data_IF_663121052470
#
_entry.id   IF_663121052470
#
_cell.length_a   1.000
_cell.length_b   1.000
_cell.length_c   1.000
_cell.angle_alpha   90.00
_cell.angle_beta   90.00
_cell.angle_gamma   90.00
#
_symmetry.space_group_name_H-M   'P 1'
#
loop_
_entity.id
_entity.type
_entity.pdbx_description
1 polymer ?
#
# COMPACT_ATOMS: atom_id res chain seq x y z
N UNK A 1 -24.41 33.65 5.87
CA UNK A 1 -23.77 34.15 4.44
C UNK A 1 -24.88 33.51 3.72
N UNK A 2 -25.92 34.28 3.05
CA UNK A 2 -26.76 33.27 2.25
C UNK A 2 -25.90 33.23 0.76
N UNK A 3 -25.67 31.90 0.48
CA UNK A 3 -24.91 31.46 -0.63
C UNK A 3 -25.57 31.59 -1.89
N UNK A 4 -24.73 32.58 -2.92
CA UNK A 4 -25.29 33.06 -4.35
C UNK A 4 -24.93 31.93 -5.44
N UNK A 5 -26.27 30.49 -4.83
CA UNK A 5 -26.36 29.92 -5.78
C UNK A 5 -27.02 30.49 -7.16
N UNK A 6 -25.92 30.16 -8.18
CA UNK A 6 -26.55 30.07 -9.76
C UNK A 6 -28.09 29.99 -9.73
N UNK A 7 -28.27 30.52 -10.53
CA UNK A 7 -30.09 30.47 -11.05
C UNK A 7 -29.84 29.26 -12.16
N UNK A 8 -30.51 28.19 -12.03
CA UNK A 8 -30.57 27.42 -12.36
C UNK A 8 -31.16 26.96 -13.71
N UNK A 9 -30.46 27.03 -15.21
CA UNK A 9 -30.96 26.79 -15.69
C UNK A 9 -31.95 25.35 -16.68
N UNK A 10 -31.58 24.43 -15.32
CA UNK A 10 -31.78 23.03 -15.81
C UNK A 10 -31.72 22.09 -14.21
N UNK A 11 -33.03 22.53 -14.11
CA UNK A 11 -33.22 20.93 -12.78
C UNK A 11 -34.18 19.67 -12.61
N UNK A 12 -33.74 19.24 -12.36
CA UNK A 12 -33.95 17.47 -12.30
C UNK A 12 -34.51 16.79 -10.81
N UNK A 13 -35.43 16.47 -10.65
CA UNK A 13 -35.80 16.34 -9.44
C UNK A 13 -37.29 14.93 -9.47
N UNK A 14 -37.65 14.66 -8.70
CA UNK A 14 -38.33 13.29 -8.70
C UNK A 14 -38.13 11.98 -8.84
N UNK A 15 -36.99 11.68 -8.87
CA UNK A 15 -36.33 10.50 -9.09
C UNK A 15 -36.56 10.05 -10.67
N UNK A 16 -35.47 9.14 -10.87
CA UNK A 16 -35.63 8.45 -12.39
C UNK A 16 -34.58 9.00 -13.03
N UNK A 17 -34.17 8.61 -13.88
CA UNK A 17 -32.97 8.75 -14.98
C UNK A 17 -33.42 9.51 -16.39
N UNK A 18 -32.57 10.56 -16.39
CA UNK A 18 -32.72 11.68 -17.07
C UNK A 18 -31.45 11.90 -18.06
N UNK A 19 -31.27 11.26 -19.71
CA UNK A 19 -30.24 11.21 -20.21
C UNK A 19 -30.07 12.48 -20.92
N UNK A 20 -29.03 13.11 -20.80
CA UNK A 20 -28.54 14.84 -21.29
C UNK A 20 -27.88 14.10 -22.28
N UNK A 21 -28.00 14.29 -23.67
CA UNK A 21 -26.97 14.21 -24.67
C UNK A 21 -27.34 15.30 -25.81
N UNK A 22 -26.27 15.36 -26.59
CA UNK A 22 -25.87 16.43 -27.69
C UNK A 22 -25.16 17.47 -26.92
N UNK A 23 -25.05 18.51 -28.20
CA UNK A 23 -24.35 19.92 -27.36
C UNK A 23 -25.57 20.64 -26.62
N UNK A 24 -25.71 21.08 -25.52
CA UNK A 24 -26.47 21.89 -24.98
C UNK A 24 -25.90 23.41 -25.07
N UNK A 25 -26.71 24.51 -25.72
CA UNK A 25 -25.90 25.67 -25.04
C UNK A 25 -26.87 26.72 -24.14
N UNK A 26 -27.72 25.95 -23.01
CA UNK A 26 -28.24 26.75 -22.04
C UNK A 26 -26.72 27.34 -21.41
N UNK A 27 -27.13 28.38 -20.94
CA UNK A 27 -26.31 28.98 -20.00
C UNK A 27 -27.21 29.02 -18.12
N UNK A 28 -26.14 28.81 -17.42
CA UNK A 28 -26.80 28.68 -15.72
C UNK A 28 -27.05 27.17 -15.15
N UNK A 29 -26.84 27.26 -14.07
CA UNK A 29 -26.81 25.79 -13.75
C UNK A 29 -27.51 24.61 -13.40
N UNK A 30 -26.90 23.94 -13.57
CA UNK A 30 -27.60 22.24 -13.73
C UNK A 30 -27.65 22.08 -11.87
N UNK A 31 -28.69 21.52 -11.50
CA UNK A 31 -29.17 20.98 -10.36
C UNK A 31 -29.78 19.68 -10.47
N UNK A 32 -29.36 18.89 -9.78
CA UNK A 32 -29.98 17.79 -9.62
C UNK A 32 -30.31 17.04 -8.55
N UNK A 33 -31.55 16.44 -8.16
CA UNK A 33 -32.07 16.46 -6.25
C UNK A 33 -33.02 15.42 -6.60
N UNK A 34 -33.37 15.03 -5.53
CA UNK A 34 -34.96 13.77 -5.44
C UNK A 34 -34.31 12.51 -5.61
N UNK A 35 -32.98 12.44 -5.22
CA UNK A 35 -32.23 10.67 -5.88
C UNK A 35 -32.19 10.55 -7.17
N UNK A 36 -32.67 11.72 -8.13
CA UNK A 36 -32.56 11.55 -9.72
C UNK A 36 -30.76 11.35 -9.91
N UNK A 37 -31.28 10.96 -11.22
CA UNK A 37 -29.98 10.54 -12.26
C UNK A 37 -29.95 11.34 -13.69
N UNK A 38 -28.72 11.61 -13.60
CA UNK A 38 -28.55 12.53 -14.94
C UNK A 38 -27.42 11.94 -15.38
N UNK A 39 -27.64 11.57 -16.26
CA UNK A 39 -26.92 10.51 -17.68
C UNK A 39 -26.18 11.65 -18.65
N UNK A 40 -24.67 11.54 -18.34
CA UNK A 40 -23.94 12.41 -19.37
C UNK A 40 -22.67 11.56 -20.20
N UNK A 41 -22.34 11.98 -21.84
CA UNK A 41 -21.44 11.25 -22.35
C UNK A 41 -20.53 12.19 -22.75
N UNK A 42 -20.77 13.76 -22.12
CA UNK A 42 -19.99 15.06 -22.38
C UNK A 42 -19.67 16.32 -21.49
N UNK A 43 -19.40 16.98 -21.37
CA UNK A 43 -19.12 17.96 -20.84
C UNK A 43 -20.28 19.17 -21.20
N UNK A 44 -19.98 19.21 -22.34
CA UNK A 44 -21.23 20.10 -23.37
C UNK A 44 -22.70 19.73 -23.49
N UNK A 45 -22.60 18.57 -22.75
CA UNK A 45 -24.31 17.96 -22.06
C UNK A 45 -24.64 19.01 -20.79
N UNK A 46 -23.76 19.12 -19.76
CA UNK A 46 -24.19 20.10 -18.98
C UNK A 46 -23.98 21.91 -19.48
N UNK A 47 -24.91 21.72 -20.59
CA UNK A 47 -24.68 23.28 -21.14
C UNK A 47 -23.61 23.72 -21.33
N UNK A 48 -23.59 25.43 -21.69
CA UNK A 48 -22.35 26.53 -21.79
C UNK A 48 -21.57 26.05 -20.54
N UNK A 49 -20.08 26.43 -21.00
CA UNK A 49 -19.54 26.10 -19.28
C UNK A 49 -19.32 27.24 -19.50
N UNK A 50 -19.36 28.25 -17.97
CA UNK A 50 -18.99 29.64 -17.80
C UNK A 50 -17.60 30.36 -17.89
N UNK A 51 -17.57 31.34 -17.99
CA UNK A 51 -16.61 32.10 -18.29
C UNK A 51 -15.15 32.13 -17.28
N UNK A 52 -15.45 32.06 -16.15
CA UNK A 52 -14.89 32.31 -15.10
C UNK A 52 -15.31 31.00 -13.75
N UNK A 53 -14.49 30.88 -13.26
CA UNK A 53 -14.97 29.67 -11.52
C UNK A 53 -16.26 30.02 -11.16
N UNK A 54 -17.54 29.32 -11.30
CA UNK A 54 -18.84 29.63 -10.64
C UNK A 54 -19.08 28.23 -9.74
N UNK A 55 -19.40 29.02 -7.96
CA UNK A 55 -19.23 27.91 -7.31
C UNK A 55 -20.81 27.39 -7.61
N UNK A 56 -20.74 26.14 -7.70
CA UNK A 56 -22.09 25.36 -7.51
C UNK A 56 -23.10 25.21 -9.31
N UNK A 57 -22.45 25.29 -9.92
CA UNK A 57 -22.48 25.53 -11.37
C UNK A 57 -23.43 24.25 -11.76
N UNK A 58 -22.81 23.13 -11.04
CA UNK A 58 -23.51 21.65 -10.89
C UNK A 58 -23.48 21.78 -9.67
N UNK A 59 -24.75 20.84 -9.41
CA UNK A 59 -25.25 20.92 -7.80
C UNK A 59 -25.75 19.00 -8.20
N UNK A 60 -25.34 18.44 -7.29
CA UNK A 60 -25.42 17.15 -6.78
C UNK A 60 -25.87 16.75 -5.51
N UNK A 61 -27.48 16.84 -5.47
CA UNK A 61 -27.97 16.85 -4.08
C UNK A 61 -28.50 15.55 -4.04
N UNK A 62 -28.07 14.66 -3.10
CA UNK A 62 -28.63 13.39 -2.47
C UNK A 62 -29.34 12.86 -4.10
N UNK A 63 -27.91 12.62 -4.71
CA UNK A 63 -28.06 12.36 -6.13
C UNK A 63 -27.34 12.04 -6.90
N UNK A 64 -27.67 11.30 -8.54
CA UNK A 64 -25.84 10.90 -9.19
C UNK A 64 -25.80 11.39 -10.76
N UNK A 65 -24.57 11.45 -10.76
CA UNK A 65 -24.28 11.98 -12.17
C UNK A 65 -23.79 10.70 -12.62
N UNK A 66 -24.59 10.25 -13.84
CA UNK A 66 -23.94 9.37 -14.47
C UNK A 66 -22.80 9.71 -15.44
N UNK A 67 -21.89 9.13 -15.70
CA UNK A 67 -20.83 9.42 -17.00
C UNK A 67 -20.48 8.08 -17.57
N UNK A 68 -21.30 7.97 -19.05
CA UNK A 68 -21.47 7.05 -20.14
C UNK A 68 -20.24 7.33 -20.98
N UNK A 69 -19.45 8.21 -21.18
CA UNK A 69 -17.92 7.90 -22.24
C UNK A 69 -17.51 9.05 -21.03
N UNK A 70 -16.20 9.12 -21.92
CA UNK A 70 -14.79 9.50 -21.27
C UNK A 70 -14.58 11.06 -21.77
N UNK A 71 -14.85 11.70 -20.70
CA UNK A 71 -14.15 13.16 -20.75
C UNK A 71 -13.84 14.06 -19.82
N UNK A 72 -13.27 15.02 -19.65
CA UNK A 72 -12.97 16.13 -18.31
C UNK A 72 -14.12 17.35 -18.55
N UNK A 73 -14.41 17.01 -17.43
CA UNK A 73 -15.67 18.52 -16.95
C UNK A 73 -14.43 19.81 -17.23
N UNK A 74 -15.49 20.88 -17.70
CA UNK A 74 -14.56 22.24 -17.37
C UNK A 74 -14.44 22.59 -16.25
N UNK A 75 -13.02 23.34 -15.88
CA UNK A 75 -12.67 23.34 -14.74
C UNK A 75 -13.52 24.66 -14.08
N UNK A 76 -14.59 25.61 -14.75
CA UNK A 76 -14.58 26.60 -14.03
C UNK A 76 -15.83 26.48 -13.70
N UNK A 77 -16.86 24.66 -13.83
CA UNK A 77 -18.05 24.38 -13.57
C UNK A 77 -17.72 23.56 -12.18
N UNK A 78 -17.55 24.68 -11.03
CA UNK A 78 -17.83 24.37 -9.33
C UNK A 78 -19.01 23.57 -8.77
N UNK A 79 -18.66 22.28 -7.98
CA UNK A 79 -19.58 21.49 -8.24
C UNK A 79 -19.77 21.66 -7.07
N UNK A 80 -21.32 21.69 -6.81
CA UNK A 80 -21.65 21.71 -5.05
C UNK A 80 -22.52 20.03 -4.81
N UNK A 81 -21.87 19.53 -3.50
CA UNK A 81 -22.16 18.38 -3.03
C UNK A 81 -22.70 18.83 -1.68
N UNK A 82 -23.79 18.43 -1.26
CA UNK A 82 -24.85 18.97 -0.32
C UNK A 82 -26.07 18.58 -0.34
N UNK A 83 -26.23 17.57 0.99
CA UNK A 83 -28.12 17.33 1.43
C UNK A 83 -28.72 18.32 2.18
N UNK A 84 -30.33 17.98 2.73
CA UNK A 84 -30.81 18.87 3.49
C UNK A 84 -30.88 18.69 4.88
N UNK A 85 -30.30 17.40 5.18
CA UNK A 85 -30.13 17.12 6.72
C UNK A 85 -28.71 15.96 7.04
N UNK A 86 -27.88 15.96 7.89
CA UNK A 86 -27.02 14.68 7.97
C UNK A 86 -25.31 14.58 7.02
N UNK A 87 -25.44 13.36 7.16
CA UNK A 87 -24.65 12.83 6.02
C UNK A 87 -25.19 13.09 4.81
N UNK A 88 -24.58 13.41 3.93
CA UNK A 88 -24.94 13.18 2.77
C UNK A 88 -24.17 12.94 1.83
N UNK A 89 -24.49 12.49 0.51
CA UNK A 89 -23.57 12.81 -0.86
C UNK A 89 -24.08 12.81 -2.04
N UNK A 90 -23.46 13.48 -2.71
CA UNK A 90 -23.56 13.87 -3.98
C UNK A 90 -23.22 12.41 -4.92
N UNK A 91 -23.23 11.91 -5.74
CA UNK A 91 -23.05 10.63 -6.44
C UNK A 91 -22.21 10.54 -7.42
N UNK A 92 -21.15 10.52 -7.98
CA UNK A 92 -20.45 10.19 -9.47
C UNK A 92 -20.61 8.89 -9.83
N UNK A 93 -20.83 8.45 -10.57
CA UNK A 93 -21.19 6.89 -11.05
C UNK A 93 -20.71 7.32 -12.71
N UNK A 94 -19.16 6.62 -12.64
CA UNK A 94 -18.44 6.42 -13.87
C UNK A 94 -18.68 5.10 -14.51
N UNK A 95 -19.31 4.53 -15.55
CA UNK A 95 -19.77 3.65 -16.62
C UNK A 95 -17.79 2.58 -16.35
N UNK A 96 -18.27 1.20 -16.57
CA UNK A 96 -16.75 0.37 -16.74
C UNK A 96 -15.89 0.98 -18.18
N UNK A 97 -14.56 0.73 -17.75
CA UNK A 97 -13.70 1.50 -18.92
C UNK A 97 -13.64 3.26 -19.20
N UNK A 98 -14.46 3.68 -18.25
CA UNK A 98 -14.94 5.29 -18.75
C UNK A 98 -13.95 5.90 -17.81
N UNK A 99 -13.26 6.87 -18.14
CA UNK A 99 -12.54 8.03 -17.47
C UNK A 99 -13.14 9.08 -17.59
N UNK A 100 -13.31 9.76 -16.25
CA UNK A 100 -13.94 11.35 -16.17
C UNK A 100 -12.98 12.03 -15.39
N UNK A 101 -12.49 13.03 -15.93
CA UNK A 101 -11.47 13.62 -15.15
C UNK A 101 -12.22 14.84 -14.80
N UNK A 102 -11.97 15.13 -13.75
CA UNK A 102 -12.38 16.84 -13.09
C UNK A 102 -11.01 17.41 -12.25
N UNK A 103 -11.25 18.89 -13.00
CA UNK A 103 -10.49 19.76 -12.43
C UNK A 103 -11.35 20.82 -11.96
N UNK A 104 -12.38 20.58 -11.61
CA UNK A 104 -12.91 21.62 -10.93
C UNK A 104 -13.61 21.43 -9.15
N UNK A 105 -13.68 22.52 -8.74
CA UNK A 105 -13.69 21.72 -7.23
C UNK A 105 -15.06 21.61 -6.81
N UNK A 106 -15.05 20.33 -5.76
CA UNK A 106 -16.15 19.89 -4.90
C UNK A 106 -16.37 20.90 -3.93
N UNK A 107 -17.21 20.98 -3.56
CA UNK A 107 -17.23 21.82 -2.43
C UNK A 107 -19.21 21.85 -1.79
N UNK A 108 -18.95 21.72 -0.50
CA UNK A 108 -20.08 21.58 0.93
C UNK A 108 -20.54 22.92 1.17
N UNK A 109 -20.36 24.08 0.95
CA UNK A 109 -19.89 25.26 1.35
C UNK A 109 -19.85 25.55 2.95
N UNK A 110 -19.42 24.41 3.26
CA UNK A 110 -18.72 24.46 4.84
C UNK A 110 -19.81 24.43 5.49
N UNK A 111 -21.16 23.92 5.00
CA UNK A 111 -22.50 24.07 5.83
C UNK A 111 -22.94 22.63 6.20
N UNK A 112 -22.36 21.63 5.94
CA UNK A 112 -22.65 19.67 6.10
C UNK A 112 -21.68 19.49 6.23
N UNK A 113 -21.75 18.22 6.68
CA UNK A 113 -20.39 16.82 6.86
C UNK A 113 -20.55 16.16 5.04
N UNK A 114 -20.99 16.53 4.33
CA UNK A 114 -21.15 16.04 2.72
C UNK A 114 -20.37 15.84 2.42
N UNK A 115 -20.20 14.56 1.79
CA UNK A 115 -19.22 13.91 0.92
C UNK A 115 -19.59 13.75 -0.48
N UNK A 116 -18.71 12.61 -0.69
CA UNK A 116 -18.79 12.07 -2.55
C UNK A 116 -18.83 10.86 -2.23
N UNK A 117 -19.68 9.79 -3.05
CA UNK A 117 -20.22 8.85 -3.15
C UNK A 117 -19.45 8.59 -4.95
N UNK A 118 -18.16 7.30 -4.74
CA UNK A 118 -18.05 7.24 -6.48
C UNK A 118 -18.23 5.61 -6.53
N UNK A 119 -19.01 5.31 -7.81
CA UNK A 119 -19.33 4.31 -8.06
C UNK A 119 -19.41 3.91 -9.42
N UNK A 120 -19.72 2.49 -9.94
CA UNK A 120 -20.09 2.46 -11.98
C UNK A 120 -18.92 1.60 -12.42
N UNK A 121 -17.50 1.25 -11.28
CA UNK A 121 -16.74 0.74 -11.96
C UNK A 121 -15.54 1.04 -13.06
N UNK A 122 -15.89 2.70 -13.12
CA UNK A 122 -14.90 3.41 -13.74
C UNK A 122 -13.90 3.83 -12.91
N UNK A 123 -12.95 5.10 -13.71
CA UNK A 123 -11.85 5.59 -13.18
C UNK A 123 -12.62 7.48 -13.41
N UNK A 124 -12.30 7.89 -11.68
CA UNK A 124 -12.63 9.22 -11.59
C UNK A 124 -11.09 9.68 -11.27
N UNK A 125 -10.88 11.17 -12.11
CA UNK A 125 -9.28 11.23 -11.92
C UNK A 125 -9.59 12.77 -11.09
N UNK A 126 -9.40 12.76 -10.00
CA UNK A 126 -9.18 14.40 -9.48
C UNK A 126 -8.30 14.80 -9.15
N UNK A 127 -7.97 16.30 -10.10
CA UNK A 127 -7.18 16.93 -9.88
C UNK A 127 -7.11 18.35 -9.18
N UNK A 128 -8.27 19.13 -8.61
CA UNK A 128 -8.51 20.31 -7.80
C UNK A 128 -8.13 19.76 -6.47
N UNK A 129 -8.01 20.62 -5.96
CA UNK A 129 -8.15 20.73 -4.29
C UNK A 129 -10.19 20.89 -4.06
N UNK A 130 -10.29 19.98 -3.34
CA UNK A 130 -11.11 19.24 -2.88
C UNK A 130 -11.79 20.39 -1.42
N UNK A 131 -12.75 21.15 -1.50
CA UNK A 131 -13.43 22.11 -0.58
C UNK A 131 -14.64 20.71 0.74
N UNK A 132 -15.54 19.98 -0.01
CA UNK A 132 -15.91 19.45 0.98
C UNK A 132 -15.50 18.72 1.89
N UNK A 133 -15.87 18.66 3.30
CA UNK A 133 -15.99 18.17 4.64
C UNK A 133 -16.15 16.83 5.44
N UNK A 134 -17.29 16.06 4.29
CA UNK A 134 -17.38 14.69 4.41
C UNK A 134 -16.47 13.90 3.91
N UNK A 135 -17.69 12.49 3.79
CA UNK A 135 -16.30 11.77 3.36
C UNK A 135 -16.12 11.46 2.23
N UNK A 136 -14.88 10.82 1.72
CA UNK A 136 -15.03 10.19 0.34
C UNK A 136 -15.34 8.78 0.40
N UNK A 137 -16.53 8.34 -0.14
CA UNK A 137 -16.77 6.88 -0.37
C UNK A 137 -16.43 6.45 -1.89
N UNK A 138 -15.45 4.93 -1.62
CA UNK A 138 -15.19 4.19 -3.75
C UNK A 138 -15.91 3.19 -3.40
N UNK A 139 -16.92 2.98 -4.33
CA UNK A 139 -17.40 1.69 -4.26
C UNK A 139 -17.09 0.76 -5.74
N UNK A 140 -16.57 -0.08 -5.84
CA UNK A 140 -16.45 -0.95 -7.25
C UNK A 140 -15.50 -0.02 -8.11
N UNK A 141 -15.16 1.38 -7.70
CA UNK A 141 -14.64 1.94 -8.71
C UNK A 141 -13.03 2.14 -8.06
N UNK A 142 -12.15 3.14 -10.00
CA UNK A 142 -10.85 3.66 -9.21
C UNK A 142 -11.18 4.99 -8.66
N UNK A 143 -10.37 5.61 -7.88
CA UNK A 143 -10.28 7.44 -7.31
C UNK A 143 -8.93 7.50 -8.11
N UNK A 144 -8.34 7.97 -8.85
CA UNK A 144 -7.23 8.47 -8.81
C UNK A 144 -6.94 9.62 -8.22
N UNK A 145 -5.75 10.21 -7.62
CA UNK A 145 -5.30 11.34 -7.14
C UNK A 145 -4.10 11.42 -7.14
N UNK A 146 -3.78 12.98 -6.61
CA UNK A 146 -2.31 13.11 -6.58
C UNK A 146 -1.74 13.97 -5.55
N UNK A 147 -3.10 14.17 -4.65
CA UNK A 147 -2.57 14.91 -2.81
C UNK A 147 -3.74 14.17 -1.98
N UNK A 148 -3.58 14.30 -0.72
CA UNK A 148 -4.55 13.76 -0.11
C UNK A 148 -5.74 15.24 -0.41
N UNK A 149 -5.65 16.43 -0.34
CA UNK A 149 -6.66 17.78 -0.66
C UNK A 149 -7.66 17.24 -1.44
N UNK A 150 -6.81 16.45 -2.66
CA UNK A 150 -7.93 15.97 -3.44
C UNK A 150 -8.98 15.20 -2.86
N UNK A 151 -9.01 14.49 -1.84
CA UNK A 151 -9.95 13.59 -1.23
C UNK A 151 -11.05 14.72 -0.22
N UNK A 152 -11.15 15.91 -0.67
CA UNK A 152 -11.74 16.80 0.28
C UNK A 152 -10.82 17.52 1.50
N UNK A 153 -11.11 17.91 2.42
CA UNK A 153 -11.01 18.94 3.49
C UNK A 153 -10.75 17.42 4.91
N UNK A 154 -9.22 17.10 5.05
CA UNK A 154 -8.59 16.30 6.27
C UNK A 154 -9.50 16.75 7.21
N UNK A 155 -10.01 15.82 7.87
CA UNK A 155 -10.58 16.49 9.45
C UNK A 155 -9.77 16.36 10.42
N UNK A 156 -10.56 17.55 10.96
CA UNK A 156 -9.06 18.09 12.58
C UNK A 156 -9.22 17.32 13.47
N UNK A 157 -9.77 16.36 13.68
CA UNK A 157 -9.74 14.70 14.87
C UNK A 157 -10.27 14.12 13.85
N UNK A 158 -9.73 12.48 14.34
CA UNK A 158 -9.06 11.12 13.61
C UNK A 158 -11.29 11.09 13.81
N UNK A 159 -11.20 10.62 12.54
CA UNK A 159 -12.44 10.32 11.66
C UNK A 159 -12.55 9.21 11.51
N UNK A 160 -13.12 8.08 11.90
CA UNK A 160 -12.81 6.61 10.80
C UNK A 160 -13.88 7.03 9.65
N UNK A 161 -14.00 5.95 8.45
CA UNK A 161 -14.56 6.18 7.89
C UNK A 161 -14.63 7.54 6.88
N UNK A 162 -13.52 8.38 7.13
CA UNK A 162 -13.74 10.00 6.54
C UNK A 162 -13.13 9.73 4.82
N UNK A 163 -12.40 8.25 4.75
CA UNK A 163 -12.12 6.93 3.30
C UNK A 163 -12.82 6.45 3.22
N UNK A 164 -13.56 5.40 2.68
CA UNK A 164 -13.98 3.94 2.36
C UNK A 164 -13.68 3.58 1.10
N UNK A 165 -13.13 2.70 1.36
CA UNK A 165 -12.85 1.96 -0.09
C UNK A 165 -13.56 0.79 -0.07
N UNK A 166 -14.57 0.22 -0.72
CA UNK A 166 -15.64 -1.22 -0.49
C UNK A 166 -15.44 -1.57 -2.44
N UNK A 167 -14.55 -2.43 -2.10
CA UNK A 167 -14.09 -3.45 -3.62
C UNK A 167 -13.99 -2.54 -4.60
N UNK A 168 -12.94 -0.84 -4.03
CA UNK A 168 -13.02 0.17 -5.22
C UNK A 168 -11.33 0.13 -5.10
N UNK A 169 -10.54 1.20 -5.80
CA UNK A 169 -9.10 1.76 -5.57
C UNK A 169 -9.15 2.42 -5.44
N UNK A 170 -8.08 3.26 -4.57
CA UNK A 170 -7.68 4.60 -4.31
C UNK A 170 -5.97 4.49 -5.06
N UNK A 171 -6.28 5.49 -6.05
CA UNK A 171 -4.95 5.07 -6.75
C UNK A 171 -3.90 6.50 -7.20
N UNK A 172 -2.42 6.31 -6.06
CA UNK A 172 -2.12 7.91 -6.27
C UNK A 172 -1.23 7.51 -7.39
N UNK A 173 -0.87 8.76 -7.97
CA UNK A 173 0.30 8.76 -9.12
C UNK A 173 1.11 10.17 -8.33
N UNK A 174 1.24 10.52 -7.71
CA UNK A 174 2.45 11.24 -6.63
C UNK A 174 2.56 11.16 -5.57
N UNK A 175 3.71 11.42 -4.99
CA UNK A 175 4.34 10.81 -3.32
C UNK A 175 3.65 12.11 -2.59
N UNK A 176 2.13 11.71 -1.32
CA UNK A 176 1.99 12.31 -0.54
C UNK A 176 1.43 11.38 0.71
N UNK A 177 1.26 12.04 1.68
CA UNK A 177 0.84 11.28 2.82
C UNK A 177 -1.13 11.70 3.05
N UNK A 178 -1.51 10.79 3.06
CA UNK A 178 -2.63 10.59 3.68
C UNK A 178 -2.96 11.11 5.18
N UNK A 179 -3.57 12.03 5.50
CA UNK A 179 -3.57 12.58 6.99
C UNK A 179 -4.10 11.82 8.17
N UNK A 180 -3.44 11.94 9.03
CA UNK A 180 -3.66 11.22 9.95
C UNK A 180 -5.11 10.69 10.62
N UNK A 181 -5.66 12.08 10.41
CA UNK A 181 -7.14 12.24 11.19
C UNK A 181 -8.04 11.94 10.08
N UNK A 182 -7.64 11.39 8.84
CA UNK A 182 -8.50 10.81 7.81
C UNK A 182 -8.55 9.28 7.88
N UNK A 183 -9.73 8.82 9.05
CA UNK A 183 -9.72 7.13 9.05
C UNK A 183 -9.97 6.35 8.08
N UNK A 184 -9.47 5.48 7.48
CA UNK A 184 -9.79 4.95 6.46
C UNK A 184 -10.88 3.21 7.00
N UNK A 185 -12.18 3.17 6.44
CA UNK A 185 -12.08 1.76 6.01
C UNK A 185 -12.62 1.08 5.09
N UNK A 186 -12.18 0.22 5.02
CA UNK A 186 -11.97 -1.00 3.72
C UNK A 186 -13.04 -2.24 3.92
N UNK A 187 -12.97 -2.32 2.46
CA UNK A 187 -14.49 -3.63 2.41
C UNK A 187 -16.08 -3.14 2.50
N UNK A 188 -16.65 -4.26 2.03
CA UNK A 188 -18.34 -3.99 2.46
C UNK A 188 -19.14 -4.18 3.67
N UNK A 189 -20.04 -3.26 4.14
CA UNK A 189 -20.52 -3.14 5.58
C UNK A 189 -21.45 -4.64 5.27
N UNK A 190 -21.98 -5.43 4.61
CA UNK A 190 -22.52 -6.66 4.68
C UNK A 190 -21.89 -7.80 4.48
N UNK A 191 -20.51 -7.80 3.29
CA UNK A 191 -20.17 -9.49 3.38
C UNK A 191 -19.06 -8.94 3.30
N UNK A 192 -17.86 -9.85 3.31
CA UNK A 192 -16.55 -9.92 3.42
C UNK A 192 -15.88 -8.92 2.19
N UNK A 193 -15.42 -8.20 1.72
CA UNK A 193 -14.68 -7.33 1.26
C UNK A 193 -13.26 -7.11 0.83
N UNK A 194 -12.71 -5.92 -0.06
CA UNK A 194 -11.58 -5.40 0.03
C UNK A 194 -11.51 -4.03 -0.17
N UNK A 195 -10.80 -3.49 0.28
CA UNK A 195 -9.91 -2.45 -0.46
C UNK A 195 -8.72 -2.36 -0.72
N UNK A 196 -8.88 -1.24 -2.60
CA UNK A 196 -7.56 -1.73 -2.88
C UNK A 196 -6.68 -0.17 -2.94
N UNK A 197 -5.52 -0.68 -3.03
CA UNK A 197 -4.76 0.59 -3.00
C UNK A 197 -3.33 0.41 -4.59
N UNK A 198 -3.95 1.22 -5.13
CA UNK A 198 -2.60 1.29 -6.85
C UNK A 198 -1.94 2.59 -6.18
N UNK A 199 -0.54 2.56 -6.38
CA UNK A 199 0.56 3.39 -6.10
C UNK A 199 1.08 2.98 -7.58
N UNK A 200 2.02 4.20 -8.06
CA UNK A 200 2.31 4.33 -9.43
C UNK A 200 4.06 3.99 -9.32
N UNK A 201 4.28 3.52 -10.38
CA UNK A 201 5.99 3.61 -10.54
C UNK A 201 6.65 5.14 -10.13
N UNK A 202 8.09 4.55 -8.76
CA UNK A 202 8.60 5.67 -8.32
C UNK A 202 7.57 6.08 -7.21
N UNK A 203 6.67 6.27 -6.67
CA UNK A 203 5.57 7.08 -6.02
C UNK A 203 5.55 5.78 -4.34
N UNK A 204 5.52 7.08 -3.17
CA UNK A 204 4.93 6.45 -2.21
C UNK A 204 3.85 6.83 -1.86
N UNK A 205 3.15 6.29 -1.52
CA UNK A 205 1.64 6.50 -0.62
C UNK A 205 1.83 6.01 0.63
N UNK A 206 1.61 7.32 1.78
CA UNK A 206 2.48 7.29 3.39
C UNK A 206 0.97 7.21 3.41
N UNK A 207 0.11 5.95 4.33
CA UNK A 207 -1.01 6.12 4.91
C UNK A 207 -0.67 6.40 6.74
N UNK A 208 -0.48 7.66 7.35
CA UNK A 208 -0.69 7.59 8.59
C UNK A 208 -1.52 7.50 9.15
N UNK A 209 -3.02 6.93 8.60
CA UNK A 209 -4.34 6.96 9.56
C UNK A 209 -4.21 5.48 9.87
N UNK A 210 -5.11 5.07 10.58
CA UNK A 210 -5.90 3.76 10.80
C UNK A 210 -6.53 3.26 9.66
N UNK A 211 -6.49 2.33 9.01
CA UNK A 211 -7.57 1.44 8.57
C UNK A 211 -7.73 0.84 8.98
N UNK A 212 -9.27 0.52 9.21
CA UNK A 212 -9.97 -0.54 10.03
C UNK A 212 -10.98 -1.21 8.85
N UNK A 213 -11.62 -2.27 9.08
CA UNK A 213 -13.16 -3.00 8.73
C UNK A 213 -13.87 -2.02 8.45
N UNK A 214 -15.19 -1.87 7.35
CA UNK A 214 -15.73 -1.10 6.88
C UNK A 214 -17.35 -2.13 7.19
N UNK A 215 -17.51 -3.15 8.30
CA UNK A 215 -18.34 -3.67 9.13
C UNK A 215 -18.23 -4.67 9.58
N UNK A 216 -19.00 -6.03 9.66
CA UNK A 216 -18.56 -6.97 10.61
C UNK A 216 -18.01 -7.82 9.71
N UNK A 217 -16.94 -8.03 9.59
CA UNK A 217 -16.37 -9.14 8.53
C UNK A 217 -15.17 -9.13 8.19
N UNK A 218 -14.12 -9.87 7.76
CA UNK A 218 -12.62 -10.21 7.74
C UNK A 218 -11.90 -9.29 6.59
N UNK A 219 -12.47 -8.11 6.69
CA UNK A 219 -12.32 -6.99 5.31
C UNK A 219 -10.75 -6.78 4.69
N UNK A 220 -10.41 -7.05 3.45
CA UNK A 220 -8.79 -7.23 2.99
C UNK A 220 -8.34 -6.05 2.95
N UNK A 221 -7.13 -6.06 2.76
CA UNK A 221 -6.42 -4.46 2.04
C UNK A 221 -5.46 -5.80 0.82
N UNK A 222 -5.98 -5.00 -0.55
CA UNK A 222 -5.17 -5.22 -1.65
C UNK A 222 -4.09 -3.82 -2.35
N UNK A 223 -2.60 -4.64 -2.12
CA UNK A 223 -1.48 -3.75 -2.07
C UNK A 223 -1.30 -4.03 -3.94
N UNK A 224 -1.76 -2.78 -4.89
CA UNK A 224 -1.18 -3.24 -6.39
C UNK A 224 -0.33 -2.09 -6.86
N UNK A 225 0.02 -1.94 -8.05
CA UNK A 225 0.68 -0.90 -8.64
C UNK A 225 2.25 -1.10 -8.27
N UNK A 226 2.99 -0.55 -9.22
CA UNK A 226 4.50 -0.65 -9.25
C UNK A 226 5.31 -0.09 -7.88
N UNK A 227 4.09 1.10 -7.41
CA UNK A 227 5.12 1.72 -5.98
C UNK A 227 5.13 1.35 -4.69
N UNK A 228 5.14 2.32 -4.12
CA UNK A 228 5.19 1.95 -2.43
C UNK A 228 4.32 2.03 -1.81
N UNK A 229 3.19 1.21 -0.94
CA UNK A 229 2.26 1.76 0.03
C UNK A 229 3.11 1.54 1.24
N UNK A 230 3.02 2.79 1.82
CA UNK A 230 3.82 2.78 3.37
C UNK A 230 2.47 2.92 4.14
N UNK A 231 2.27 1.81 5.42
CA UNK A 231 1.63 1.92 6.31
C UNK A 231 2.35 2.60 7.62
N UNK A 232 2.11 3.58 8.17
CA UNK A 232 2.64 4.32 9.73
C UNK A 232 1.76 4.01 10.62
N UNK A 233 0.29 4.05 10.10
CA UNK A 233 -0.51 3.62 11.37
C UNK A 233 -0.50 2.41 11.75
N UNK A 234 -1.52 2.49 12.87
CA UNK A 234 -1.79 0.84 13.24
C UNK A 234 -2.55 0.32 12.90
N UNK A 235 -3.13 -0.51 11.90
CA UNK A 235 -4.09 -0.96 11.52
C UNK A 235 -4.90 -2.22 11.72
N UNK A 236 -6.02 -2.13 11.82
CA UNK A 236 -6.82 -2.79 12.32
C UNK A 236 -7.98 -3.52 11.97
N UNK A 237 -7.59 -3.64 10.78
CA UNK A 237 -8.46 -4.26 9.68
C UNK A 237 -7.89 -6.01 9.70
N UNK A 238 -9.25 -6.71 9.97
CA UNK A 238 -9.20 -8.27 9.75
C UNK A 238 -8.79 -9.52 8.86
N UNK A 239 -9.13 -8.81 8.20
CA UNK A 239 -8.84 -9.52 6.44
C UNK A 239 -6.97 -9.62 6.07
N UNK A 240 -7.27 -10.90 5.20
CA UNK A 240 -5.45 -10.75 4.81
C UNK A 240 -5.11 -9.24 4.23
N UNK A 241 -3.57 -8.94 4.11
CA UNK A 241 -3.53 -7.99 3.48
C UNK A 241 -2.91 -8.53 2.56
N UNK A 242 -3.27 -8.82 0.97
CA UNK A 242 -2.77 -9.12 -0.44
C UNK A 242 -1.55 -8.16 -0.84
N UNK A 243 -0.26 -8.05 -1.22
CA UNK A 243 0.79 -7.66 -1.84
C UNK A 243 0.71 -7.90 -3.47
N UNK A 244 -0.18 -7.71 -4.12
CA UNK A 244 -0.10 -8.34 -5.89
C UNK A 244 0.91 -7.31 -6.56
N UNK A 245 1.51 -6.45 -5.81
CA UNK A 245 2.86 -5.60 -6.78
C UNK A 245 3.62 -4.59 -6.09
N UNK A 246 4.60 -4.37 -6.48
CA UNK A 246 5.25 -2.97 -5.53
C UNK A 246 5.84 -3.54 -4.64
N UNK A 247 5.52 -2.58 -3.35
CA UNK A 247 6.34 -2.66 -2.41
C UNK A 247 5.31 -2.17 -1.18
N UNK A 248 4.83 -3.40 -0.27
CA UNK A 248 4.31 -2.88 0.56
C UNK A 248 5.61 -2.63 2.23
N UNK A 249 5.24 -1.18 2.72
CA UNK A 249 6.75 -0.70 3.86
C UNK A 249 5.91 -0.96 4.86
N UNK A 250 5.66 -1.66 5.76
CA UNK A 250 5.06 -1.77 7.23
C UNK A 250 6.23 -1.09 8.28
N UNK A 251 5.53 -0.04 8.74
CA UNK A 251 6.38 0.95 9.88
C UNK A 251 5.51 0.96 11.17
N UNK A 252 4.25 1.12 11.18
CA UNK A 252 3.44 1.18 11.75
C UNK A 252 2.89 -0.76 12.39
N UNK A 253 1.77 -0.66 12.14
CA UNK A 253 1.08 -2.53 12.56
C UNK A 253 0.03 -2.63 11.39
N UNK A 254 -0.02 -4.36 11.36
CA UNK A 254 -0.99 -4.89 10.78
C UNK A 254 -1.63 -5.60 11.69
N UNK A 255 -3.06 -6.03 12.11
CA UNK A 255 -3.31 -7.12 12.92
C UNK A 255 -3.43 -8.52 11.82
N UNK A 256 -3.51 -8.46 10.44
CA UNK A 256 -4.14 -9.87 9.63
C UNK A 256 -2.51 -10.01 9.14
N UNK A 257 -3.45 -11.18 8.80
CA UNK A 257 -2.34 -12.03 8.05
C UNK A 257 -1.59 -11.23 6.54
N UNK A 258 -0.44 -11.86 6.04
CA UNK A 258 -0.08 -10.90 4.80
C UNK A 258 0.29 -11.95 3.85
N UNK A 259 -0.11 -11.89 2.67
CA UNK A 259 0.60 -12.49 1.33
C UNK A 259 1.33 -12.11 0.60
N UNK A 260 2.50 -12.22 0.32
CA UNK A 260 2.95 -11.64 -0.55
C UNK A 260 3.86 -12.47 -1.79
N UNK A 261 2.59 -11.77 -3.07
CA UNK A 261 2.69 -12.29 -4.09
C UNK A 261 3.93 -12.17 -5.24
N UNK A 262 4.13 -13.03 -6.21
CA UNK A 262 5.20 -13.46 -7.17
C UNK A 262 5.52 -11.54 -7.71
N UNK A 263 6.75 -11.35 -7.66
CA UNK A 263 7.72 -10.24 -7.45
C UNK A 263 7.23 -9.00 -6.99
N UNK A 264 6.45 -8.59 -5.74
CA UNK A 264 6.01 -7.99 -4.59
C UNK A 264 7.12 -8.18 -3.41
N UNK A 265 7.24 -6.85 -2.93
CA UNK A 265 8.31 -6.63 -1.26
C UNK A 265 7.32 -6.52 -0.59
N UNK A 266 7.69 -7.47 0.73
CA UNK A 266 7.69 -6.61 2.13
C UNK A 266 8.48 -6.16 2.47
N UNK A 267 8.33 -4.80 3.04
CA UNK A 267 9.66 -3.78 3.37
C UNK A 267 9.45 -3.41 5.01
N UNK A 268 10.45 -2.67 5.39
CA UNK A 268 9.96 -2.24 7.05
C UNK A 268 10.35 -1.76 8.02
N UNK A 269 9.97 -1.75 9.18
CA UNK A 269 10.30 -1.89 10.68
C UNK A 269 9.41 -2.03 11.79
N UNK A 270 8.04 -1.81 11.48
CA UNK A 270 7.19 -2.52 11.80
C UNK A 270 6.67 -3.80 12.25
N UNK A 271 5.28 -3.85 12.20
CA UNK A 271 4.88 -5.34 12.91
C UNK A 271 3.17 -6.31 12.05
N UNK A 272 3.81 -6.85 11.39
CA UNK A 272 2.82 -8.05 10.77
C UNK A 272 2.60 -9.08 11.86
N UNK A 273 1.53 -8.66 13.20
CA UNK A 273 1.02 -9.53 13.46
C UNK A 273 -0.05 -10.61 13.53
N UNK A 274 0.81 -11.38 12.33
CA UNK A 274 -0.28 -12.35 11.21
C UNK A 274 0.73 -13.09 11.02
N UNK A 275 0.37 -14.13 10.01
CA UNK A 275 1.11 -14.94 9.42
C UNK A 275 1.39 -14.43 8.22
N UNK A 276 2.93 -14.24 7.99
CA UNK A 276 3.66 -13.47 6.79
C UNK A 276 3.89 -14.66 6.03
N UNK A 277 2.71 -14.76 4.65
CA UNK A 277 3.46 -15.56 3.58
C UNK A 277 3.69 -15.46 2.46
N UNK A 278 4.73 -15.91 1.42
CA UNK A 278 5.39 -15.22 0.60
C UNK A 278 5.29 -16.09 -0.88
N UNK A 279 5.13 -16.01 -2.16
CA UNK A 279 5.18 -16.76 -3.04
C UNK A 279 5.93 -16.02 -4.41
N UNK A 280 6.79 -16.02 -4.38
CA UNK A 280 8.55 -15.90 -4.92
C UNK A 280 8.51 -14.06 -4.89
N UNK A 281 8.16 -14.00 -3.42
CA UNK A 281 8.25 -12.53 -3.26
C UNK A 281 9.43 -11.97 -2.54
N UNK A 282 9.80 -10.78 -2.22
CA UNK A 282 11.16 -10.51 -0.99
C UNK A 282 10.28 -10.33 -0.03
N UNK A 283 11.63 -9.94 1.12
CA UNK A 283 11.37 -9.74 2.16
C UNK A 283 12.36 -8.96 2.59
N UNK A 284 12.63 -7.58 2.79
CA UNK A 284 13.50 -6.85 2.99
C UNK A 284 13.45 -5.84 4.38
N UNK A 285 13.99 -6.31 5.25
CA UNK A 285 13.85 -5.81 6.56
C UNK A 285 14.66 -4.27 6.73
N UNK A 286 13.51 -2.83 7.64
CA UNK A 286 13.83 -1.98 7.35
C UNK A 286 13.51 -1.33 6.11
N UNK A 287 14.07 -0.11 6.22
CA UNK A 287 14.72 1.33 4.97
C UNK A 287 16.14 0.56 4.63
N UNK A 288 16.55 -0.56 5.72
CA UNK A 288 17.61 -0.44 5.42
C UNK A 288 18.95 0.06 6.37
N UNK A 289 19.41 -0.60 7.67
CA UNK A 289 18.70 -1.77 8.24
C UNK A 289 17.58 -1.53 8.89
N UNK A 290 17.30 -2.50 9.39
CA UNK A 290 15.93 -2.50 10.15
C UNK A 290 15.37 -4.15 11.42
N UNK A 291 14.08 -3.79 11.60
CA UNK A 291 14.00 -5.01 12.15
C UNK A 291 12.64 -4.97 11.80
N UNK A 292 12.00 -5.95 11.19
CA UNK A 292 10.71 -6.08 10.52
C UNK A 292 9.82 -7.61 11.70
N UNK A 293 9.09 -7.37 11.97
CA UNK A 293 8.40 -8.54 12.97
C UNK A 293 7.25 -9.12 12.35
N UNK A 294 7.02 -10.24 12.99
CA UNK A 294 6.07 -11.07 12.31
C UNK A 294 5.01 -12.27 13.13
N UNK A 295 4.33 -12.69 13.34
CA UNK A 295 4.34 -13.49 13.77
C UNK A 295 4.65 -15.21 13.66
N UNK A 296 3.98 -15.75 12.28
CA UNK A 296 4.69 -16.45 11.77
C UNK A 296 5.37 -16.50 10.20
N UNK A 297 6.59 -16.52 9.85
CA UNK A 297 6.39 -17.07 8.43
C UNK A 297 7.09 -17.63 7.62
N UNK A 298 6.27 -17.80 6.76
CA UNK A 298 6.78 -18.93 5.16
C UNK A 298 7.19 -18.54 4.23
N UNK A 299 7.97 -18.94 3.73
CA UNK A 299 8.44 -18.57 2.53
C UNK A 299 8.47 -19.79 1.31
N UNK A 300 7.68 -19.61 0.09
CA UNK A 300 8.28 -20.33 -1.11
C UNK A 300 9.52 -20.39 -1.79
N UNK A 301 9.64 -21.36 -2.42
CA UNK A 301 10.82 -21.50 -2.96
C UNK A 301 10.38 -20.24 -4.63
N UNK A 302 11.51 -19.31 -4.77
CA UNK A 302 11.72 -18.33 -5.28
C UNK A 302 11.41 -16.99 -4.53
N UNK A 303 11.06 -17.21 -3.41
CA UNK A 303 11.36 -15.86 -2.68
C UNK A 303 12.65 -15.52 -2.03
N UNK A 304 13.20 -14.33 -1.63
CA UNK A 304 13.75 -13.58 -1.53
C UNK A 304 14.14 -13.21 0.21
N UNK A 305 14.83 -13.76 1.33
CA UNK A 305 15.11 -12.98 2.22
C UNK A 305 16.34 -11.81 2.22
N UNK A 306 16.33 -10.35 1.83
CA UNK A 306 17.80 -9.44 2.18
C UNK A 306 17.86 -9.10 3.62
N UNK A 307 19.13 -9.23 3.45
CA UNK A 307 19.73 -8.63 4.48
C UNK A 307 21.02 -7.86 4.70
N UNK A 308 20.63 -6.57 5.21
CA UNK A 308 21.83 -5.59 4.96
C UNK A 308 22.57 -5.54 6.21
N UNK A 309 24.34 -5.85 6.63
CA UNK A 309 25.05 -6.00 7.46
C UNK A 309 26.03 -5.08 7.82
N UNK A 310 25.15 -4.11 8.87
CA UNK A 310 26.54 -2.76 8.81
C UNK A 310 26.45 -2.65 10.10
N UNK A 311 26.71 -3.75 11.18
CA UNK A 311 27.38 -4.42 12.29
C UNK A 311 26.17 -5.48 12.53
N UNK A 312 27.31 -5.84 14.08
CA UNK A 312 26.64 -7.12 14.79
C UNK A 312 25.46 -7.02 15.61
N UNK A 313 25.38 -5.97 15.51
CA UNK A 313 23.72 -5.77 17.01
C UNK A 313 22.40 -5.15 15.83
N UNK A 314 21.42 -5.84 15.85
CA UNK A 314 19.93 -5.73 14.82
C UNK A 314 19.54 -4.65 14.83
N UNK A 315 19.27 -3.89 14.12
CA UNK A 315 18.00 -2.64 14.41
C UNK A 315 18.35 -1.47 13.83
N UNK A 316 17.79 -0.61 13.63
CA UNK A 316 17.33 0.81 12.64
C UNK A 316 18.91 1.81 12.65
N UNK A 317 20.00 0.94 12.33
CA UNK A 317 20.71 2.18 12.90
C UNK A 317 22.45 1.85 11.89
N UNK A 318 23.09 3.00 11.65
CA UNK A 318 24.38 3.18 10.90
C UNK A 318 25.48 1.69 10.79
N UNK A 319 24.92 1.47 12.32
CA UNK A 319 26.60 0.12 12.74
C UNK A 319 25.67 -1.39 12.93
N UNK A 320 24.37 -0.85 12.44
CA UNK A 320 23.27 -2.26 13.05
C UNK A 320 23.13 -3.36 11.49
N UNK A 321 22.07 -4.28 11.82
CA UNK A 321 22.03 -5.26 10.86
C UNK A 321 20.61 -5.15 10.33
N UNK A 322 19.84 -5.91 9.38
CA UNK A 322 18.31 -6.15 9.34
C UNK A 322 18.61 -7.57 10.00
N UNK A 323 17.04 -7.52 11.03
CA UNK A 323 16.45 -8.74 11.22
C UNK A 323 14.92 -8.80 11.06
N UNK A 324 14.68 -10.35 11.06
CA UNK A 324 13.52 -10.50 10.43
C UNK A 324 13.01 -11.04 12.14
N UNK A 325 12.40 -10.96 12.71
CA UNK A 325 11.90 -11.09 14.67
C UNK A 325 10.78 -11.48 14.33
N UNK A 326 10.53 -13.30 14.70
CA UNK A 326 9.26 -14.05 14.30
C UNK A 326 9.14 -14.52 15.68
N UNK A 327 7.48 -14.51 15.96
CA UNK A 327 7.16 -15.08 17.30
C UNK A 327 6.80 -16.13 17.51
N UNK A 328 6.29 -17.21 16.15
CA UNK A 328 5.69 -18.28 15.95
C UNK A 328 6.74 -18.77 15.00
N UNK A 329 6.44 -20.00 14.16
CA UNK A 329 7.09 -20.56 13.31
C UNK A 329 7.89 -19.94 12.35
N UNK A 330 8.64 -20.84 11.46
CA UNK A 330 9.76 -19.86 10.45
C UNK A 330 9.80 -21.47 9.42
N UNK A 331 9.11 -21.00 8.45
CA UNK A 331 9.29 -22.07 7.05
C UNK A 331 9.79 -21.27 6.42
N UNK A 332 11.13 -21.85 5.57
CA UNK A 332 12.26 -21.07 4.88
C UNK A 332 12.51 -21.64 3.30
N UNK A 333 11.24 -22.63 3.21
CA UNK A 333 11.14 -23.30 1.68
C UNK A 333 11.90 -23.27 0.65
N UNK A 334 12.98 -22.66 1.20
CA UNK A 334 14.51 -22.85 0.23
C UNK A 334 14.36 -21.19 -0.73
N UNK A 335 14.12 -20.67 0.51
CA UNK A 335 14.29 -19.08 -0.56
C UNK A 335 15.83 -18.92 -0.14
N UNK A 336 15.91 -17.84 -1.19
CA UNK A 336 16.99 -17.39 -1.34
C UNK A 336 17.51 -16.36 -0.35
N UNK A 337 19.01 -16.14 0.48
CA UNK A 337 19.09 -15.62 0.91
C UNK A 337 19.93 -14.45 0.66
N UNK A 338 19.66 -13.34 0.41
CA UNK A 338 20.16 -11.94 -0.07
C UNK A 338 21.23 -11.23 0.60
N UNK A 339 22.63 -11.29 0.86
CA UNK A 339 23.05 -10.34 1.51
C UNK A 339 23.94 -9.19 1.39
N UNK A 340 24.08 -7.95 1.94
CA UNK A 340 24.06 -6.70 1.50
C UNK A 340 24.78 -6.57 2.08
N UNK A 341 26.29 -5.83 2.40
CA UNK A 341 27.65 -5.13 2.73
C UNK A 341 26.27 -3.18 3.11
N UNK A 342 26.33 -2.69 4.42
CA UNK A 342 25.79 -1.69 4.48
C UNK A 342 27.08 -0.85 5.28
N UNK A 343 27.03 0.77 4.66
CA UNK A 343 28.02 1.32 5.36
C UNK A 343 29.57 0.98 5.10
N UNK A 344 30.13 0.09 4.40
CA UNK A 344 31.54 -0.08 4.46
C UNK A 344 31.82 -1.45 5.15
N UNK A 345 30.86 -1.89 5.95
CA UNK A 345 30.82 -2.72 6.83
C UNK A 345 32.19 -4.24 6.35
N UNK A 346 33.52 -4.44 7.49
CA UNK A 346 33.97 -5.71 7.29
C UNK A 346 33.91 -6.19 8.61
N UNK A 347 33.25 -7.54 8.27
CA UNK A 347 33.03 -8.53 9.21
C UNK A 347 34.43 -8.81 9.91
N UNK A 348 34.35 -9.22 10.95
CA UNK A 348 35.49 -9.86 11.92
C UNK A 348 35.75 -11.21 11.91
N UNK A 349 37.08 -12.13 12.16
CA UNK A 349 36.68 -13.60 12.65
C UNK A 349 36.02 -13.84 13.61
N UNK A 350 35.22 -14.50 14.17
CA UNK A 350 33.84 -15.04 15.07
C UNK A 350 32.92 -14.21 15.34
N UNK A 351 33.02 -13.29 14.24
CA UNK A 351 31.37 -12.43 14.45
C UNK A 351 30.05 -13.28 13.84
N UNK A 352 29.24 -12.37 14.71
CA UNK A 352 27.91 -13.14 14.46
C UNK A 352 27.07 -12.57 14.46
N UNK A 353 25.93 -12.94 13.62
CA UNK A 353 24.92 -11.77 13.36
C UNK A 353 23.46 -12.47 13.24
N UNK A 354 22.04 -12.22 13.90
CA UNK A 354 21.33 -13.10 13.97
C UNK A 354 20.56 -12.45 13.37
N UNK A 355 19.97 -12.86 11.78
CA UNK A 355 19.23 -12.49 10.71
C UNK A 355 18.11 -12.90 11.15
N UNK A 356 17.52 -13.95 11.28
CA UNK A 356 15.97 -14.27 12.10
C UNK A 356 16.23 -14.78 13.59
N UNK A 357 15.16 -14.05 14.69
CA UNK A 357 15.42 -14.09 15.72
C UNK A 357 13.62 -14.70 15.66
N UNK A 358 13.89 -16.13 16.21
CA UNK A 358 12.77 -16.68 16.26
C UNK A 358 12.88 -16.95 17.88
N UNK A 359 12.10 -16.43 18.64
CA UNK A 359 12.06 -15.94 19.92
C UNK A 359 11.02 -17.13 21.15
N UNK A 360 10.39 -18.16 20.10
CA UNK A 360 9.68 -18.66 20.84
C UNK A 360 10.65 -20.08 21.29
N UNK A 361 9.66 -21.56 21.36
CA UNK A 361 10.55 -22.58 21.14
C UNK A 361 10.68 -23.55 19.79
N UNK A 362 9.61 -23.06 18.63
CA UNK A 362 9.17 -23.52 17.35
C UNK A 362 10.40 -23.75 17.04
N UNK A 363 10.24 -24.79 16.39
CA UNK A 363 11.71 -24.91 15.25
C UNK A 363 11.41 -24.64 13.76
N UNK A 364 12.88 -23.53 13.80
CA UNK A 364 13.15 -23.10 11.98
C UNK A 364 13.04 -24.76 10.91
N UNK A 365 12.33 -24.89 10.06
CA UNK A 365 12.01 -25.82 9.45
C UNK A 365 12.55 -25.35 7.77
N UNK A 366 12.95 -26.51 7.12
CA UNK A 366 13.37 -26.62 6.10
C UNK A 366 14.87 -25.14 5.84
N UNK A 367 15.54 -25.01 4.82
CA UNK A 367 16.87 -23.94 5.09
C UNK A 367 17.29 -22.84 3.62
N UNK A 368 17.81 -22.05 3.80
CA UNK A 368 17.48 -21.41 2.29
C UNK A 368 18.46 -22.36 1.44
N UNK A 369 17.96 -22.20 -0.13
CA UNK A 369 18.40 -22.56 -1.19
C UNK A 369 20.34 -22.48 -1.33
N UNK A 370 20.35 -24.05 -1.37
CA UNK A 370 21.91 -24.36 -1.06
C UNK A 370 22.74 -24.33 0.09
N UNK A 371 22.12 -23.78 1.03
CA UNK A 371 22.95 -23.32 2.39
C UNK A 371 22.06 -24.27 3.68
N UNK A 372 22.36 -25.73 3.39
CA UNK A 372 22.12 -26.67 4.53
C UNK A 372 22.20 -26.31 5.72
N UNK A 373 22.59 -27.01 7.07
CA UNK A 373 22.92 -27.02 8.38
C UNK A 373 24.55 -26.29 8.57
N UNK A 374 25.10 -25.40 9.10
CA UNK A 374 26.52 -25.19 8.74
C UNK A 374 26.76 -25.41 7.10
N UNK A 375 26.51 -24.85 6.09
CA UNK A 375 26.65 -24.39 4.69
C UNK A 375 27.67 -22.65 4.71
N UNK A 376 28.35 -22.99 3.64
CA UNK A 376 29.49 -21.83 3.60
C UNK A 376 29.13 -20.87 2.64
N UNK A 377 29.41 -19.65 3.15
CA UNK A 377 28.99 -18.07 2.58
C UNK A 377 30.56 -18.05 1.83
N UNK A 378 31.21 -18.14 0.93
CA UNK A 378 32.67 -17.73 0.72
C UNK A 378 32.73 -16.27 0.32
N UNK A 379 33.75 -15.81 0.39
CA UNK A 379 33.98 -14.04 0.80
C UNK A 379 32.54 -13.39 1.11
N UNK A 380 32.27 -13.40 2.11
CA UNK A 380 31.02 -13.00 2.87
C UNK A 380 31.17 -11.36 3.24
N UNK A 381 30.39 -10.55 2.66
CA UNK A 381 30.70 -9.46 2.45
C UNK A 381 31.56 -8.79 1.50
N UNK A 382 32.40 -9.62 0.78
CA UNK A 382 33.23 -8.90 -0.09
C UNK A 382 34.96 -8.83 1.13
N UNK A 383 34.82 -9.70 2.60
CA UNK A 383 35.85 -9.75 3.27
C UNK A 383 36.96 -10.48 3.11
N UNK A 384 36.77 -11.90 2.26
CA UNK A 384 37.64 -12.70 1.68
C UNK A 384 37.51 -14.03 3.31
N UNK A 385 36.73 -13.42 3.91
CA UNK A 385 36.13 -14.28 5.37
C UNK A 385 34.96 -15.31 4.47
N UNK A 386 35.16 -16.34 5.35
CA UNK A 386 33.24 -17.42 5.10
C UNK A 386 32.60 -17.28 5.72
N UNK A 387 31.68 -16.87 5.67
CA UNK A 387 29.91 -16.94 6.35
C UNK A 387 29.34 -18.60 6.86
N UNK A 388 29.45 -18.93 7.96
CA UNK A 388 28.47 -20.63 8.53
C UNK A 388 27.31 -20.08 8.98
N UNK A 389 26.33 -20.39 8.26
CA UNK A 389 24.53 -20.23 8.26
C UNK A 389 24.24 -21.61 9.41
N UNK A 390 23.48 -21.05 10.45
CA UNK A 390 22.92 -22.35 11.48
C UNK A 390 21.38 -21.84 11.55
N UNK A 391 20.95 -23.00 11.64
CA UNK A 391 19.26 -22.86 12.20
C UNK A 391 19.09 -23.19 13.29
N UNK A 392 20.04 -23.66 14.08
CA UNK A 392 20.10 -23.75 15.87
C UNK A 392 20.87 -22.80 16.44
N UNK A 393 21.05 -21.61 15.97
CA UNK A 393 22.26 -20.62 16.31
C UNK A 393 21.22 -20.00 17.80
N UNK A 394 22.09 -18.93 18.29
CA UNK A 394 21.52 -17.78 19.29
C UNK A 394 21.56 -18.82 20.35
N UNK A 395 19.42 -18.46 20.70
CA UNK A 395 18.82 -19.66 21.80
C UNK A 395 18.52 -20.81 21.54
N UNK A 396 19.13 -21.17 20.13
CA UNK A 396 18.97 -22.60 19.90
C UNK A 396 18.18 -22.86 18.56
N UNK A 397 17.21 -21.80 18.05
CA UNK A 397 16.22 -22.30 17.08
C UNK A 397 16.81 -21.07 16.26
N UNK A 398 17.55 -19.84 16.80
CA UNK A 398 17.62 -18.77 15.46
C UNK A 398 18.27 -19.03 13.97
N UNK A 399 18.31 -18.05 13.15
CA UNK A 399 18.79 -18.18 12.16
C UNK A 399 20.07 -17.13 12.10
N UNK A 400 21.29 -17.43 12.23
CA UNK A 400 22.65 -17.34 12.45
C UNK A 400 24.03 -16.88 11.61
N UNK A 401 24.20 -16.21 11.19
CA UNK A 401 25.68 -16.12 10.53
C UNK A 401 26.52 -16.16 11.27
N UNK A 402 27.84 -16.96 11.09
CA UNK A 402 29.23 -16.56 11.84
C UNK A 402 30.61 -16.68 11.16
N UNK A 403 31.48 -15.21 11.15
CA UNK A 403 32.15 -15.12 10.00
C UNK A 403 33.14 -15.86 10.23
N UNK A 404 33.78 -16.64 9.49
CA UNK A 404 35.41 -17.40 9.99
C UNK A 404 36.18 -17.35 8.76
N UNK A 405 37.80 -16.95 9.39
CA UNK A 405 38.94 -16.85 8.69
C UNK A 405 39.15 -18.38 7.58
N UNK A 406 39.20 -17.80 6.50
CA UNK A 406 39.92 -19.19 5.51
C UNK A 406 40.46 -19.83 6.12
N UNK A 407 40.12 -21.25 5.84
CA UNK A 407 40.89 -22.77 6.26
C UNK A 407 42.20 -22.32 5.29
N UNK A 408 43.15 -22.17 6.32
CA UNK A 408 44.48 -22.51 5.46
C UNK A 408 44.66 -23.68 4.30
N UNK A 409 44.59 -23.65 3.02
CA UNK A 409 44.70 -24.43 2.33
C UNK A 409 45.95 -25.41 2.60
N UNK A 410 45.22 -27.03 3.22
CA UNK A 410 46.31 -27.61 3.13
C UNK A 410 48.00 -28.36 1.84
N UNK A 411 48.93 -27.42 2.57
CA UNK A 411 50.11 -27.74 1.83
C UNK A 411 50.06 -29.14 2.01
N UNK A 412 49.87 -30.72 1.06
CA UNK A 412 50.52 -31.58 0.78
C UNK A 412 52.25 -31.32 0.29
N UNK A 413 53.23 -31.49 1.36
CA UNK A 413 54.00 -31.82 1.85
C UNK A 413 54.37 -33.13 0.78
N UNK A 414 54.56 -33.38 -0.75
CA UNK A 414 55.20 -34.66 -1.25
C UNK A 414 56.48 -34.93 -0.73
N UNK A 415 56.63 -35.85 0.14
CA UNK A 415 58.56 -35.77 0.90
C UNK A 415 59.09 -36.69 -0.50
N UNK A 416 60.20 -36.47 -1.00
CA UNK A 416 60.82 -36.65 -2.13
C UNK A 416 61.50 -38.23 -1.60
N UNK A 417 60.79 -39.27 -2.81
CA UNK A 417 61.03 -40.74 -2.49
C UNK A 417 62.32 -40.75 -2.09
N UNK A 418 62.80 -41.35 -0.77
CA UNK A 418 63.53 -42.26 -0.18
C UNK A 418 64.58 -43.51 -0.89
N UNK A 419 65.33 -42.75 -1.86
CA UNK A 419 65.55 -44.20 -2.81
C UNK A 419 67.13 -44.83 -1.85
N UNK A 420 66.40 -45.83 -1.69
CA UNK A 420 66.98 -47.00 -0.64
C UNK A 420 67.89 -47.82 -2.14
N UNK A 421 69.48 -47.18 -1.40
CA UNK A 421 70.55 -47.92 -2.48
C UNK A 421 70.62 -49.51 -1.93
N UNK A 422 70.61 -50.18 -2.97
CA UNK A 422 70.92 -51.40 -2.96
C UNK A 422 72.21 -51.38 -3.22
N UNK A 423 73.04 -52.08 -1.97
CA UNK A 423 74.55 -52.24 -1.96
C UNK A 423 74.67 -53.66 -2.31
N UNK A 424 75.62 -53.91 -3.61
CA UNK A 424 75.88 -55.36 -4.25
C UNK A 424 77.47 -54.77 -4.09
#
# INVERSE_FOLDING_TARGET
MASSRVLAAFTVDGGGTVVVSGTNTFTGGVVILGGSVVSVSADLNLGAAPSVYVPGYVQIVESTLLVTSSFTIDPERGIFVGGTSGLSYGTVSVMPGVVFVVGSVFDDNGTSTSGIFVTGGGTFVVTAVNLYSGSTVIVDSTVQVSSDVNLGTAPLVFTAGHLIIDGGTLFATSTFTVDANRGILIGDSVVVGTGSFWVESSVVLTVASVIDDNGTGDDGLVKVGPGELKLDGANAYEGTTDVDQGTLNVVGSTTSDTEANSGSTIAGTGDVNGTLTTSSANVLPGTSPGILSTDSVTFDNGSTFGVEIGGATPGNGATNHDQLNVTGTVALGGATLSLGQFNGFVPTNGQTFVIINNDSNDTVTGTFNGLAQGGSISNFLGSGLTAIISYAGGTGNDVVLTAFAPRPSRVSIRHPAQRRAVTA
#
